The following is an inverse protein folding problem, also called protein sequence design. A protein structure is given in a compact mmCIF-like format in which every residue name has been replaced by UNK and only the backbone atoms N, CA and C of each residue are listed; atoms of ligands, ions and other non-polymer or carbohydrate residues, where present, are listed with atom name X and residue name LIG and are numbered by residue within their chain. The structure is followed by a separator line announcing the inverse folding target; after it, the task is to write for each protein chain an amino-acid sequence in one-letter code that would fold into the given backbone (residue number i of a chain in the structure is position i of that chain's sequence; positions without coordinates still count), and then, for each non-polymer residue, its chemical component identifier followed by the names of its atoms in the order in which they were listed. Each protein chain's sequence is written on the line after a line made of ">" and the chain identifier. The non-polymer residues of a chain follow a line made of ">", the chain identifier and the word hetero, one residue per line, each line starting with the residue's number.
data_IF_770092082067
#
_entry.id   IF_770092082067
#
_cell.length_a   1.000
_cell.length_b   1.000
_cell.length_c   1.000
_cell.angle_alpha   90.00
_cell.angle_beta   90.00
_cell.angle_gamma   90.00
#
_symmetry.space_group_name_H-M   'P 1'
#
loop_
_entity.id
_entity.type
_entity.pdbx_description
1 polymer ?
#
# COMPACT_ATOMS: atom_id res chain seq x y z
N UNK A 1 41.57 -12.29 3.52
CA UNK A 1 40.68 -11.78 2.24
C UNK A 1 39.54 -12.35 3.36
N UNK A 2 38.84 -10.88 3.61
CA UNK A 2 37.61 -10.99 3.85
C UNK A 2 36.29 -11.08 3.78
N UNK A 3 35.37 -12.46 3.33
CA UNK A 3 34.09 -12.44 3.03
C UNK A 3 33.25 -11.48 3.76
N UNK A 4 32.89 -10.53 2.94
CA UNK A 4 31.70 -10.20 3.54
C UNK A 4 30.54 -10.73 3.98
N UNK A 5 30.10 -10.97 4.66
CA UNK A 5 28.67 -11.70 5.01
C UNK A 5 27.47 -11.49 4.17
N UNK A 6 26.41 -12.57 3.44
CA UNK A 6 25.26 -11.62 2.64
C UNK A 6 24.17 -10.88 3.65
N UNK A 7 24.14 -10.15 3.06
CA UNK A 7 22.40 -9.52 3.66
C UNK A 7 22.13 -10.21 4.47
N UNK A 8 21.74 -10.59 5.02
CA UNK A 8 20.79 -11.02 5.99
C UNK A 8 19.38 -10.57 5.97
N UNK A 9 18.68 -10.93 5.57
CA UNK A 9 17.07 -10.54 5.53
C UNK A 9 17.00 -9.82 6.81
N UNK A 10 16.81 -8.32 7.17
CA UNK A 10 16.65 -7.92 8.39
C UNK A 10 15.18 -8.32 9.10
N UNK A 11 15.38 -9.20 10.65
CA UNK A 11 14.19 -10.18 10.47
C UNK A 11 12.75 -8.88 10.41
N UNK A 12 11.65 -9.37 10.25
CA UNK A 12 10.22 -9.08 9.87
C UNK A 12 9.97 -8.01 10.67
N UNK A 13 10.44 -6.52 10.45
CA UNK A 13 10.58 -5.69 11.43
C UNK A 13 8.43 -5.32 11.48
N UNK A 14 8.18 -4.86 12.85
CA UNK A 14 7.18 -4.98 13.12
C UNK A 14 6.53 -3.82 12.46
N UNK A 15 5.36 -3.81 11.77
CA UNK A 15 4.41 -3.09 11.03
C UNK A 15 4.81 -1.26 11.41
N UNK A 16 4.59 -0.93 12.85
CA UNK A 16 4.98 0.50 13.29
C UNK A 16 6.25 0.90 12.41
N UNK A 17 7.79 0.04 12.90
CA UNK A 17 8.87 0.14 12.36
C UNK A 17 8.93 0.41 11.21
N UNK A 18 8.45 -0.92 10.49
CA UNK A 18 8.45 -0.26 8.67
C UNK A 18 7.32 0.95 7.92
N UNK A 19 6.78 1.40 8.83
CA UNK A 19 6.14 2.72 8.83
C UNK A 19 7.05 3.68 9.26
N UNK A 20 7.81 3.75 10.28
CA UNK A 20 8.90 4.65 10.07
C UNK A 20 9.68 4.86 9.36
N UNK A 21 10.54 3.86 9.19
CA UNK A 21 11.29 4.08 8.34
C UNK A 21 11.27 3.85 6.67
N UNK A 22 9.67 3.60 6.50
CA UNK A 22 9.37 4.00 5.14
C UNK A 22 9.23 5.50 5.02
N UNK A 23 8.25 6.25 5.89
CA UNK A 23 8.48 7.80 5.99
C UNK A 23 10.17 8.75 6.11
N UNK A 24 11.07 7.78 6.70
CA UNK A 24 12.12 8.21 6.72
C UNK A 24 12.62 8.42 5.14
N UNK A 25 12.44 7.78 4.33
CA UNK A 25 13.32 6.99 3.09
C UNK A 25 12.71 7.84 2.29
N UNK A 26 10.94 8.06 2.35
CA UNK A 26 10.46 9.28 1.49
C UNK A 26 10.72 10.68 1.65
N UNK A 27 11.04 10.90 2.97
CA UNK A 27 11.49 12.02 3.44
C UNK A 27 13.28 12.50 3.16
N UNK A 28 14.09 11.46 3.27
CA UNK A 28 15.56 11.12 2.64
C UNK A 28 15.74 11.90 1.37
N UNK A 29 14.68 11.22 0.51
CA UNK A 29 14.63 10.96 -1.07
C UNK A 29 14.20 12.61 -1.50
N UNK A 30 13.64 13.60 -0.07
CA UNK A 30 13.59 14.55 -0.57
C UNK A 30 14.27 15.89 0.24
N UNK A 31 15.34 16.04 1.40
CA UNK A 31 16.62 16.56 1.35
C UNK A 31 16.92 16.06 2.81
N UNK A 32 18.34 15.88 3.35
CA UNK A 32 18.90 15.69 4.39
C UNK A 32 18.83 16.42 5.20
N UNK A 33 18.07 18.18 4.85
CA UNK A 33 18.15 18.56 6.04
C UNK A 33 16.21 18.94 6.29
N UNK A 34 15.37 17.85 5.94
CA UNK A 34 13.83 17.85 6.06
C UNK A 34 14.17 16.28 7.24
N UNK A 35 15.09 15.64 7.61
CA UNK A 35 15.66 14.51 8.20
C UNK A 35 16.06 15.09 9.99
N UNK A 36 16.43 16.37 9.75
CA UNK A 36 16.71 17.03 11.31
C UNK A 36 15.96 17.07 12.64
N UNK A 37 14.29 17.39 12.26
CA UNK A 37 13.40 17.44 12.92
C UNK A 37 13.21 16.58 13.63
N UNK A 38 12.68 15.46 12.57
CA UNK A 38 12.40 13.92 13.34
C UNK A 38 13.34 13.42 14.68
N UNK A 39 14.45 13.75 14.24
CA UNK A 39 15.64 13.30 14.63
C UNK A 39 15.91 13.90 16.38
N UNK A 40 15.60 15.13 16.32
CA UNK A 40 15.13 15.64 17.59
C UNK A 40 14.24 14.73 18.66
N UNK A 41 13.30 14.95 18.32
CA UNK A 41 12.61 14.35 18.55
C UNK A 41 12.16 13.18 19.17
N UNK A 42 13.54 11.77 18.89
CA UNK A 42 13.98 10.94 19.54
C UNK A 42 14.66 10.82 20.77
N UNK A 43 14.61 10.37 21.98
CA UNK A 43 15.71 10.22 22.76
C UNK A 43 17.17 10.02 22.37
N UNK A 44 18.15 10.88 23.23
CA UNK A 44 19.64 10.96 22.75
C UNK A 44 20.19 9.55 22.63
N UNK A 45 19.78 8.64 22.89
CA UNK A 45 20.18 7.11 22.80
C UNK A 45 19.93 6.47 21.45
N UNK A 46 18.90 7.13 20.68
CA UNK A 46 18.56 6.64 19.41
C UNK A 46 18.57 7.47 18.70
N UNK A 47 19.58 8.65 19.04
CA UNK A 47 19.49 9.61 17.92
C UNK A 47 20.60 9.11 16.42
N UNK A 48 21.70 8.51 17.23
CA UNK A 48 22.88 8.00 16.61
C UNK A 48 22.91 6.55 15.96
N UNK A 49 21.94 5.55 16.24
CA UNK A 49 21.24 4.41 15.93
C UNK A 49 20.47 4.57 14.88
N UNK A 50 19.63 5.73 15.08
CA UNK A 50 18.53 6.21 14.03
C UNK A 50 19.32 6.76 12.40
N UNK A 51 20.50 7.81 13.01
CA UNK A 51 21.20 8.03 11.76
C UNK A 51 22.00 6.98 10.91
N UNK A 52 22.92 5.95 11.75
CA UNK A 52 23.35 4.95 11.36
C UNK A 52 22.33 3.66 10.62
N UNK A 53 21.23 3.98 10.76
CA UNK A 53 19.95 3.04 10.48
C UNK A 53 19.45 3.76 9.44
N UNK A 54 19.30 5.00 9.03
CA UNK A 54 19.30 5.99 8.19
C UNK A 54 20.22 5.72 6.82
N UNK A 55 21.44 5.78 7.05
CA UNK A 55 22.21 5.82 6.22
C UNK A 55 22.98 3.93 5.79
N UNK A 56 21.78 3.00 6.36
CA UNK A 56 22.58 2.29 6.35
C UNK A 56 20.96 1.96 5.04
N UNK A 57 19.49 2.32 5.73
CA UNK A 57 18.82 1.78 4.17
C UNK A 57 18.56 2.60 2.78
N UNK A 58 19.23 4.03 3.44
CA UNK A 58 19.71 5.01 2.24
C UNK A 58 20.71 3.69 1.21
N UNK A 59 21.69 3.24 1.45
CA UNK A 59 22.53 2.36 0.98
C UNK A 59 21.88 1.13 0.44
N UNK A 60 21.07 0.51 1.13
CA UNK A 60 20.46 -0.73 0.88
C UNK A 60 18.83 -0.97 0.20
N UNK A 61 18.79 1.07 0.11
CA UNK A 61 17.51 0.74 -1.11
C UNK A 61 16.10 0.62 -0.29
N UNK A 62 15.14 1.11 -1.04
CA UNK A 62 14.06 1.04 -0.65
C UNK A 62 13.16 -0.90 -0.22
N UNK A 63 13.86 -1.66 -0.68
CA UNK A 63 14.03 -3.08 -0.86
C UNK A 63 14.49 -3.90 0.36
N UNK A 64 14.73 -2.86 0.99
CA UNK A 64 14.91 -3.12 2.71
C UNK A 64 13.53 -3.36 3.61
N UNK A 65 12.58 -2.35 3.05
CA UNK A 65 11.53 -2.11 3.73
C UNK A 65 10.08 -2.85 3.52
N UNK A 66 10.23 -2.81 2.36
CA UNK A 66 9.12 -4.08 1.74
C UNK A 66 9.64 -5.24 1.96
N UNK A 67 8.84 -6.36 2.42
CA UNK A 67 8.60 -7.60 2.89
C UNK A 67 8.68 -8.13 1.38
N UNK A 68 9.41 -8.81 0.43
CA UNK A 68 9.24 -9.82 -0.41
C UNK A 68 8.05 -10.70 -0.76
N UNK A 69 6.79 -9.99 -1.67
CA UNK A 69 5.19 -10.29 -1.59
C UNK A 69 5.53 -12.13 -2.40
N UNK A 70 4.54 -13.06 -1.80
CA UNK A 70 4.79 -14.04 -3.23
C UNK A 70 3.24 -14.24 -3.60
N UNK A 71 3.33 -15.23 -4.91
CA UNK A 71 2.12 -15.73 -5.52
C UNK A 71 0.93 -16.02 -4.48
N UNK A 72 1.15 -16.60 -3.45
CA UNK A 72 0.09 -16.97 -2.01
C UNK A 72 0.31 -15.92 -1.81
N UNK A 73 1.08 -14.30 -1.55
CA UNK A 73 -0.06 -13.35 -0.38
C UNK A 73 -0.66 -13.04 -1.44
N UNK A 74 -1.14 -12.71 -2.84
CA UNK A 74 -1.37 -12.12 -3.31
C UNK A 74 -2.52 -13.00 -4.12
N UNK A 75 -2.81 -14.57 -3.81
CA UNK A 75 -3.86 -15.56 -3.93
C UNK A 75 -4.63 -14.95 -2.53
N UNK A 76 -4.40 -14.90 -1.65
CA UNK A 76 -4.87 -14.89 -0.29
C UNK A 76 -5.16 -13.61 -0.24
N UNK A 77 -4.77 -12.33 -0.31
CA UNK A 77 -5.16 -10.94 -0.87
C UNK A 77 -6.26 -10.65 -1.35
N UNK A 78 -6.36 -11.48 -2.33
CA UNK A 78 -7.75 -11.64 -3.33
C UNK A 78 -9.02 -12.32 -2.69
N UNK A 79 -8.12 -13.23 -1.84
CA UNK A 79 -9.54 -14.17 -1.20
C UNK A 79 -9.98 -13.24 0.22
N UNK A 80 -9.35 -12.41 0.71
CA UNK A 80 -9.56 -11.87 1.69
C UNK A 80 -10.43 -10.04 1.03
N UNK A 81 -10.05 -9.55 -0.20
CA UNK A 81 -10.49 -8.63 -1.05
C UNK A 81 -11.93 -8.83 -0.95
N UNK A 82 -12.03 -10.33 -1.66
CA UNK A 82 -13.38 -11.02 -1.69
C UNK A 82 -14.48 -11.51 -0.73
N UNK A 83 -13.73 -10.88 0.22
CA UNK A 83 -14.52 -11.40 1.61
C UNK A 83 -14.38 -12.88 2.02
N UNK A 84 -13.95 -13.74 1.13
CA UNK A 84 -14.01 -15.34 0.99
C UNK A 84 -13.20 -15.92 2.06
N UNK A 85 -11.74 -15.49 2.78
CA UNK A 85 -11.08 -15.37 4.08
C UNK A 85 -11.01 -14.31 4.64
N UNK A 86 -11.74 -14.41 5.83
CA UNK A 86 -11.14 -13.17 6.89
C UNK A 86 -10.07 -13.47 7.91
N UNK A 87 -9.81 -14.55 8.17
CA UNK A 87 -8.88 -14.80 8.74
C UNK A 87 -7.73 -13.50 8.88
N UNK A 88 -6.83 -13.97 10.25
CA UNK A 88 -5.55 -13.06 10.41
C UNK A 88 -4.71 -13.22 9.69
N UNK A 89 -4.83 -14.33 8.97
CA UNK A 89 -3.39 -14.71 8.05
C UNK A 89 -3.94 -14.08 7.09
N UNK A 90 -4.71 -13.96 6.36
CA UNK A 90 -5.56 -13.55 4.90
C UNK A 90 -5.19 -11.78 5.02
N UNK A 91 -5.71 -11.67 6.14
CA UNK A 91 -6.05 -9.83 7.03
C UNK A 91 -4.54 -9.50 6.64
N UNK A 92 -3.41 -10.15 7.19
CA UNK A 92 -1.29 -9.37 6.92
C UNK A 92 -1.25 -9.86 5.13
N UNK A 93 -1.92 -10.82 4.88
CA UNK A 93 -1.26 -10.89 3.37
C UNK A 93 -1.84 -10.07 2.50
N UNK A 94 -3.32 -9.53 2.84
CA UNK A 94 -3.76 -7.94 2.28
C UNK A 94 -3.53 -7.25 2.37
N UNK A 95 -2.78 -7.19 3.50
CA UNK A 95 -2.15 -5.44 4.38
C UNK A 95 -0.42 -5.51 3.39
N UNK A 96 0.16 -6.25 3.39
CA UNK A 96 1.13 -6.36 2.63
C UNK A 96 1.29 -6.25 1.05
N UNK A 97 0.07 -7.20 0.58
CA UNK A 97 0.40 -7.09 -1.01
C UNK A 97 -0.39 -5.92 -1.08
N UNK A 98 -1.23 -4.89 -0.77
CA UNK A 98 -1.62 -3.54 -0.28
C UNK A 98 -0.80 -2.44 -0.58
N UNK A 99 0.39 -2.61 0.57
CA UNK A 99 1.29 -1.82 0.26
C UNK A 99 2.15 -1.58 -0.47
N UNK A 100 2.68 -3.42 -1.15
CA UNK A 100 3.32 -3.64 -2.36
C UNK A 100 2.73 -2.89 -3.61
N UNK A 101 2.19 -2.74 -3.83
CA UNK A 101 1.23 -2.57 -4.99
C UNK A 101 1.16 -1.12 -4.48
N UNK A 102 0.94 -0.30 -3.82
CA UNK A 102 1.00 1.41 -3.49
C UNK A 102 2.57 1.45 -4.12
N UNK A 103 3.28 0.81 -3.12
CA UNK A 103 5.08 1.02 -3.63
C UNK A 103 5.29 0.99 -5.02
N UNK A 104 4.75 0.05 -5.87
CA UNK A 104 5.16 -0.49 -7.12
C UNK A 104 4.14 0.51 -8.19
N UNK A 105 3.16 1.45 -7.78
CA UNK A 105 2.34 2.17 -8.35
C UNK A 105 2.47 3.38 -8.70
N UNK A 106 3.39 3.51 -7.60
CA UNK A 106 4.02 4.82 -6.81
C UNK A 106 5.41 5.12 -7.48
N UNK A 107 6.31 3.90 -7.51
CA UNK A 107 7.33 3.72 -8.72
C UNK A 107 7.64 3.88 -10.05
N UNK A 108 6.63 3.51 -10.61
CA UNK A 108 5.85 4.23 -12.01
C UNK A 108 5.39 5.12 -12.34
N UNK A 109 5.13 6.04 -11.26
CA UNK A 109 4.56 7.52 -11.21
C UNK A 109 5.90 8.40 -11.11
N UNK A 110 5.82 9.47 -11.83
CA UNK A 110 7.12 10.27 -11.62
C UNK A 110 7.38 11.32 -10.25
N UNK A 111 6.09 11.27 -9.67
CA UNK A 111 5.73 12.07 -8.00
C UNK A 111 6.06 11.29 -7.26
N UNK A 112 6.50 11.33 -6.32
CA UNK A 112 6.66 10.32 -4.71
C UNK A 112 6.46 11.29 -3.89
N UNK A 113 4.84 11.80 -3.51
CA UNK A 113 4.20 12.48 -2.67
C UNK A 113 3.48 11.82 -1.73
N UNK A 114 3.08 10.80 -2.05
CA UNK A 114 2.13 9.64 -1.20
C UNK A 114 2.97 8.68 -0.14
N UNK A 115 2.94 8.67 0.84
CA UNK A 115 2.99 7.31 1.89
C UNK A 115 2.10 6.86 2.31
N UNK A 116 2.42 5.27 2.01
CA UNK A 116 1.04 4.15 2.66
C UNK A 116 1.60 4.10 4.18
N UNK A 117 0.79 4.13 5.09
CA UNK A 117 1.17 3.49 6.78
C UNK A 117 0.51 1.56 6.52
N UNK A 118 1.53 1.11 7.01
CA UNK A 118 0.85 -0.62 7.09
C UNK A 118 -0.29 -0.67 8.37
N UNK A 119 0.02 -0.17 9.08
CA UNK A 119 -0.60 -0.19 10.36
C UNK A 119 -1.93 0.33 10.77
N UNK A 120 -1.99 1.39 10.21
CA UNK A 120 -3.39 1.70 9.31
C UNK A 120 -4.03 1.03 8.81
N UNK A 121 -3.43 0.87 7.60
CA UNK A 121 -4.39 -0.53 7.16
C UNK A 121 -4.84 -1.61 8.09
N UNK A 122 -3.42 -2.22 8.57
CA UNK A 122 -3.50 -3.70 9.24
C UNK A 122 -5.36 -3.34 10.38
N UNK A 123 -5.05 -1.77 10.72
CA UNK A 123 -6.18 -1.95 11.91
C UNK A 123 -7.82 -1.27 11.24
N UNK A 124 -7.82 -0.84 10.02
CA UNK A 124 -8.76 -0.91 9.20
C UNK A 124 -9.41 -2.08 8.57
N UNK A 125 -8.14 -3.04 8.13
CA UNK A 125 -8.55 -4.76 7.30
C UNK A 125 -8.98 -4.75 9.08
N UNK A 126 -8.65 -5.08 9.80
CA UNK A 126 -9.25 -5.58 11.03
C UNK A 126 -10.61 -5.91 11.13
N UNK A 127 -10.71 -4.21 11.37
CA UNK A 127 -12.04 -3.72 12.07
C UNK A 127 -13.11 -4.38 10.80
N UNK A 128 -12.97 -4.20 9.94
CA UNK A 128 -14.09 -4.12 8.46
C UNK A 128 -14.39 -5.62 8.42
N UNK A 129 -12.68 -6.70 9.02
CA UNK A 129 -13.49 -8.20 8.89
C UNK A 129 -14.35 -8.63 9.56
N UNK A 130 -14.57 -7.80 10.92
CA UNK A 130 -15.66 -7.96 12.44
C UNK A 130 -16.38 -7.51 11.83
N UNK A 131 -16.64 -6.16 11.03
CA UNK A 131 -18.12 -5.80 11.36
C UNK A 131 -18.73 -5.83 9.76
N UNK A 132 -18.28 -6.46 9.33
CA UNK A 132 -19.06 -6.32 7.48
C UNK A 132 -19.44 -8.04 7.32
N UNK A 133 -20.52 -8.24 7.04
CA UNK A 133 -20.76 -9.02 6.81
C UNK A 133 -21.13 -9.25 5.01
N UNK A 134 -20.37 -8.52 3.84
CA UNK A 134 -20.71 -8.51 2.88
C UNK A 134 -19.62 -9.63 2.17
N UNK A 135 -19.66 -9.23 0.76
CA UNK A 135 -19.06 -10.66 0.18
C UNK A 135 -18.66 -10.37 -1.22
N UNK A 136 -17.68 -10.64 -1.86
CA UNK A 136 -17.50 -10.57 -3.48
C UNK A 136 -17.57 -8.97 -3.42
N UNK A 137 -17.57 -8.44 -4.44
CA UNK A 137 -17.01 -7.21 -5.07
C UNK A 137 -17.90 -5.42 -3.97
N UNK A 138 -19.02 -6.19 -3.45
CA UNK A 138 -19.39 -5.10 -2.12
C UNK A 138 -18.38 -5.06 -1.16
N UNK A 139 -17.84 -6.61 -0.82
CA UNK A 139 -16.93 -6.16 0.37
C UNK A 139 -15.42 -5.65 0.11
N UNK A 140 -14.75 -5.78 -1.43
CA UNK A 140 -14.38 -4.92 -1.98
C UNK A 140 -14.40 -3.66 -2.35
N UNK A 141 -15.24 -3.09 -2.61
CA UNK A 141 -15.62 -1.97 -2.31
C UNK A 141 -15.95 -1.32 -1.49
N UNK A 142 -16.38 -1.87 -0.06
CA UNK A 142 -16.43 -1.60 1.35
C UNK A 142 -14.83 -1.38 1.79
N UNK A 143 -14.11 -1.98 1.82
CA UNK A 143 -12.84 -1.90 1.94
C UNK A 143 -12.11 -1.45 1.39
N UNK A 144 -12.08 -0.89 -0.06
CA UNK A 144 -11.52 0.58 -0.68
C UNK A 144 -11.92 2.09 -0.83
N UNK A 145 -12.93 1.72 -0.19
CA UNK A 145 -13.74 3.36 0.71
C UNK A 145 -13.40 3.43 1.92
N UNK A 146 -13.20 1.86 2.57
CA UNK A 146 -12.81 2.51 4.34
C UNK A 146 -11.09 2.96 4.33
N UNK A 147 -10.18 2.21 3.26
CA UNK A 147 -8.74 2.88 3.13
C UNK A 147 -8.85 3.76 2.72
N UNK A 148 -9.55 4.75 1.44
CA UNK A 148 -9.71 5.75 0.88
C UNK A 148 -10.22 6.76 2.03
N UNK A 149 -11.48 6.46 2.72
CA UNK A 149 -11.71 7.95 4.00
C UNK A 149 -10.72 7.61 4.76
N UNK A 150 -9.59 6.66 5.17
CA UNK A 150 -8.75 6.93 6.30
C UNK A 150 -7.45 7.67 6.36
N UNK A 151 -6.95 7.66 7.43
CA UNK A 151 -5.76 8.15 7.54
C UNK A 151 -4.33 7.53 7.05
N UNK A 152 -4.79 6.53 6.22
CA UNK A 152 -3.46 5.28 6.14
C UNK A 152 -2.96 5.78 4.91
N UNK A 153 -3.10 6.73 3.51
CA UNK A 153 -2.32 7.43 2.39
C UNK A 153 -2.32 8.95 2.77
N UNK A 154 -1.32 9.51 2.57
CA UNK A 154 -0.85 10.71 2.91
C UNK A 154 0.60 11.08 2.54
N UNK A 155 0.71 12.24 2.78
CA UNK A 155 1.99 12.50 2.57
C UNK A 155 2.60 12.83 4.12
N UNK A 156 1.71 12.91 4.85
CA UNK A 156 2.40 11.90 6.50
C UNK A 156 0.70 10.92 7.12
N UNK A 157 0.71 9.87 6.63
CA UNK A 157 -0.18 9.25 7.28
C UNK A 157 -0.19 9.46 8.65
N UNK A 158 -1.68 9.18 9.26
CA UNK A 158 -1.83 9.12 10.53
C UNK A 158 -2.37 10.92 10.69
N UNK A 159 -1.60 11.68 10.33
CA UNK A 159 -1.98 13.15 10.45
C UNK A 159 -3.52 13.22 9.62
N UNK A 160 -4.69 14.08 10.61
CA UNK A 160 -5.73 14.39 9.77
C UNK A 160 -6.05 15.70 8.75
N UNK A 161 -5.09 15.63 8.32
CA UNK A 161 -5.50 16.31 7.19
C UNK A 161 -5.92 15.47 5.70
N UNK A 162 -7.56 16.02 5.28
CA UNK A 162 -7.66 15.60 3.90
C UNK A 162 -6.59 15.42 2.70
N UNK A 163 -6.76 14.60 1.94
CA UNK A 163 -6.22 14.85 0.82
C UNK A 163 -6.73 16.15 -0.06
N UNK A 164 -5.54 16.48 -0.63
CA UNK A 164 -6.44 17.54 -1.15
C UNK A 164 -7.12 17.17 -2.43
N UNK A 165 -7.71 17.88 -2.98
CA UNK A 165 -8.69 17.75 -4.38
C UNK A 165 -8.15 17.06 -5.10
N UNK A 166 -6.95 17.75 -5.83
CA UNK A 166 -6.27 17.91 -6.33
C UNK A 166 -5.50 16.62 -6.32
N UNK A 167 -4.99 15.84 -5.08
CA UNK A 167 -4.21 14.69 -4.95
C UNK A 167 -5.32 13.34 -4.87
N UNK A 168 -6.55 13.81 -4.84
CA UNK A 168 -7.40 12.70 -4.37
C UNK A 168 -7.68 11.83 -5.76
N UNK A 169 -7.75 12.90 -6.56
CA UNK A 169 -7.69 11.60 -8.13
C UNK A 169 -6.75 10.64 -8.19
N UNK A 170 -5.40 10.44 -7.82
CA UNK A 170 -4.67 9.96 -8.08
C UNK A 170 -4.71 8.71 -6.66
N UNK A 171 -4.84 9.17 -5.60
CA UNK A 171 -5.24 7.95 -4.82
C UNK A 171 -6.30 7.30 -4.85
N UNK A 172 -7.15 7.86 -5.58
CA UNK A 172 -8.85 7.07 -6.09
C UNK A 172 -8.25 6.35 -7.12
N UNK A 173 -7.58 6.63 -8.05
CA UNK A 173 -7.44 5.95 -9.60
C UNK A 173 -6.08 4.45 -8.97
N UNK A 174 -5.34 4.89 -7.48
CA UNK A 174 -4.21 4.04 -7.75
C UNK A 174 -5.09 2.78 -6.62
N UNK A 175 -5.82 3.19 -5.77
CA UNK A 175 -6.83 2.16 -4.97
C UNK A 175 -7.87 1.52 -5.91
N UNK A 176 -8.32 1.82 -6.67
CA UNK A 176 -9.32 1.65 -7.76
C UNK A 176 -8.46 0.30 -8.60
N UNK A 177 -6.94 0.70 -9.25
CA UNK A 177 -5.95 -0.21 -9.78
C UNK A 177 -5.75 -1.42 -8.72
N UNK A 178 -5.84 -1.37 -7.32
CA UNK A 178 -5.33 -2.34 -6.77
C UNK A 178 -6.54 -3.08 -6.69
N UNK A 179 -7.56 -2.75 -6.60
CA UNK A 179 -9.26 -3.28 -5.95
C UNK A 179 -9.28 -4.53 -6.92
N UNK A 180 -9.45 -3.58 -8.50
CA UNK A 180 -9.49 -4.00 -9.61
C UNK A 180 -8.46 -5.34 -10.13
N UNK A 181 -7.12 -4.91 -9.82
CA UNK A 181 -6.12 -6.03 -10.31
C UNK A 181 -6.02 -7.10 -9.41
N UNK A 182 -6.67 -7.10 -7.73
CA UNK A 182 -6.90 -7.93 -6.90
C UNK A 182 -8.35 -8.63 -7.20
N UNK A 183 -9.25 -8.21 -7.62
CA UNK A 183 -10.71 -9.20 -8.21
C UNK A 183 -10.49 -9.88 -9.61
N UNK A 184 -9.14 -9.76 -10.31
CA UNK A 184 -9.02 -10.17 -11.62
C UNK A 184 -8.69 -11.53 -11.66
N UNK A 185 -8.37 -12.47 -12.88
CA UNK A 185 -8.07 -13.75 -12.96
C UNK A 185 -6.54 -13.43 -12.63
N UNK A 186 -6.31 -14.21 -11.16
CA UNK A 186 -4.88 -14.70 -10.74
C UNK A 186 -3.65 -15.09 -12.07
N UNK A 187 -2.34 -14.76 -12.54
CA UNK A 187 -1.32 -15.40 -13.38
C UNK A 187 -0.56 -16.33 -12.66
N UNK A 188 0.23 -16.92 -13.20
CA UNK A 188 1.02 -18.08 -12.85
C UNK A 188 2.41 -17.65 -12.17
N UNK A 189 2.80 -16.16 -12.86
CA UNK A 189 4.18 -15.99 -12.43
C UNK A 189 4.07 -14.26 -11.71
N UNK A 190 4.89 -13.94 -10.54
CA UNK A 190 4.75 -12.26 -10.08
C UNK A 190 5.09 -11.72 -10.96
N UNK A 191 6.11 -11.53 -12.25
CA UNK A 191 6.64 -10.56 -13.22
C UNK A 191 5.03 -10.45 -14.03
N UNK A 192 3.98 -11.69 -14.23
CA UNK A 192 3.27 -10.79 -14.75
C UNK A 192 1.69 -10.91 -14.11
N UNK A 193 1.63 -10.90 -12.33
CA UNK A 193 0.89 -9.87 -11.55
C UNK A 193 1.07 -8.45 -11.59
N UNK A 194 2.87 -8.19 -11.45
CA UNK A 194 3.45 -7.07 -11.56
C UNK A 194 2.85 -5.92 -12.67
N UNK A 195 2.79 -6.90 -14.26
CA UNK A 195 2.29 -6.03 -15.42
C UNK A 195 0.63 -5.90 -15.44
N UNK A 196 -0.16 -6.95 -14.74
CA UNK A 196 -1.57 -7.13 -14.74
C UNK A 196 -2.09 -5.56 -13.85
N UNK A 197 -1.21 -5.65 -12.55
CA UNK A 197 -1.10 -4.44 -11.96
C UNK A 197 -0.67 -2.92 -12.55
N UNK A 198 0.02 -2.79 -13.21
CA UNK A 198 0.12 -1.30 -14.54
C UNK A 198 -0.90 -1.42 -15.10
N UNK A 199 -1.56 -2.76 -15.94
CA UNK A 199 -2.71 -2.63 -17.02
C UNK A 199 -3.47 -2.44 -15.97
N UNK A 200 -4.06 -2.92 -14.74
CA UNK A 200 -5.43 -2.18 -14.28
C UNK A 200 -5.27 -0.50 -14.52
N UNK A 201 -4.19 0.08 -13.69
CA UNK A 201 -4.21 1.31 -13.47
C UNK A 201 -4.11 2.11 -14.94
N UNK A 202 -3.51 1.50 -15.77
CA UNK A 202 -3.96 1.96 -17.59
C UNK A 202 -5.72 2.21 -18.05
N UNK A 203 -6.10 1.01 -17.25
CA UNK A 203 -7.42 0.48 -17.65
C UNK A 203 -8.30 1.34 -16.96
N UNK A 204 -8.34 1.36 -15.53
CA UNK A 204 -8.83 2.32 -14.77
C UNK A 204 -8.68 3.91 -15.21
N UNK A 205 -7.55 4.45 -15.62
CA UNK A 205 -7.05 5.51 -15.61
C UNK A 205 -8.54 6.02 -16.84
N UNK A 206 -8.03 4.71 -17.96
CA UNK A 206 -9.13 5.27 -19.37
C UNK A 206 -10.51 5.26 -19.32
N UNK A 207 -11.01 4.40 -17.74
CA UNK A 207 -12.39 4.76 -17.69
C UNK A 207 -12.91 5.33 -17.21
N UNK A 208 -12.32 5.82 -15.50
CA UNK A 208 -12.79 6.64 -14.66
C UNK A 208 -12.59 8.21 -15.68
N UNK A 209 -12.68 8.60 -16.06
CA UNK A 209 -12.54 10.04 -16.95
C UNK A 209 -14.26 9.93 -17.19
N UNK A 210 -15.07 9.21 -17.61
CA UNK A 210 -16.09 8.80 -17.83
C UNK A 210 -17.36 8.60 -16.74
N UNK A 211 -16.56 8.34 -15.21
CA UNK A 211 -16.91 8.34 -14.00
C UNK A 211 -17.10 9.10 -13.00
N UNK A 212 -17.40 10.35 -12.89
CA UNK A 212 -17.10 11.23 -11.50
C UNK A 212 -17.90 10.93 -10.21
N UNK A 213 -16.91 10.83 -9.27
CA UNK A 213 -17.29 10.59 -7.64
C UNK A 213 -17.73 9.19 -7.79
N UNK A 214 -16.97 7.72 -8.25
CA UNK A 214 -17.62 6.33 -7.97
C UNK A 214 -17.36 6.53 -6.64
N UNK A 215 -16.81 6.88 -5.53
CA UNK A 215 -16.19 6.67 -4.09
C UNK A 215 -17.15 7.46 -3.63
N UNK A 216 -18.66 8.37 -4.25
CA UNK A 216 -19.88 8.87 -3.15
C UNK A 216 -20.75 7.73 -3.28
N UNK A 217 -20.74 6.90 -4.01
CA UNK A 217 -21.65 5.80 -4.14
C UNK A 217 -21.24 4.56 -3.93
N UNK A 218 -21.37 3.33 -2.79
CA UNK A 218 -21.11 2.03 -2.88
C UNK A 218 -21.26 1.75 -3.91
N UNK A 219 -22.47 1.03 -4.08
CA UNK A 219 -23.01 0.20 -5.36
C UNK A 219 -22.53 0.68 -6.81
N UNK A 220 -22.01 2.56 -7.39
CA UNK A 220 -21.38 2.55 -8.32
C UNK A 220 -20.17 1.85 -8.18
N UNK A 221 -19.36 2.18 -6.96
CA UNK A 221 -18.17 1.49 -6.38
C UNK A 221 -17.85 -0.33 -6.69
N UNK A 222 -18.68 -0.65 -6.24
CA UNK A 222 -19.18 -1.91 -6.08
C UNK A 222 -19.36 -2.96 -8.23
N UNK A 223 -19.83 -2.10 -8.75
CA UNK A 223 -20.04 -2.34 -10.29
C UNK A 223 -18.56 -2.27 -10.94
N UNK A 224 -18.47 -1.18 -10.94
CA UNK A 224 -17.00 -0.61 -11.32
C UNK A 224 -16.18 -1.40 -11.27
N UNK A 225 -15.91 -1.80 -9.90
CA UNK A 225 -14.74 -2.96 -9.54
C UNK A 225 -14.83 -4.28 -10.26
N UNK A 226 -16.07 -5.38 -10.12
CA UNK A 226 -16.49 -5.74 -10.71
C UNK A 226 -16.49 -6.36 -12.33
N UNK A 227 -17.05 -4.99 -13.06
CA UNK A 227 -16.92 -4.73 -14.48
C UNK A 227 -15.53 -4.58 -15.00
N UNK A 228 -14.63 -3.79 -14.35
CA UNK A 228 -13.20 -3.89 -14.77
C UNK A 228 -12.31 -4.51 -14.66
N UNK A 229 -12.47 -5.47 -13.38
CA UNK A 229 -11.97 -6.91 -13.15
C UNK A 229 -12.35 -7.96 -14.17
N UNK A 230 -13.62 -7.88 -14.88
CA UNK A 230 -14.15 -9.05 -15.62
C UNK A 230 -13.21 -9.03 -17.13
N UNK A 231 -12.64 -7.44 -17.36
CA UNK A 231 -12.07 -6.99 -18.69
C UNK A 231 -10.36 -7.55 -18.50
N UNK A 232 -9.88 -7.97 -17.52
CA UNK A 232 -8.61 -8.40 -17.40
C UNK A 232 -8.45 -10.13 -16.87
#
# INVERSE_FOLDING_TARGET
>A
MSKLPPFGILPALPMPLRDALRGVATLADAAEEAIEPASALLPPRFRSRFHSALKSVERAGKRLITSPITMDNIETASQFLTGVDKSREARHACTMVLVFAWDHLSEAGVDHHFMVSESIIADRLSRLATTSNAEGPDFAAALIGDIRNSSAIGRMPGIARRIHATEATEVDLALLAIGTWLMSKRTDAMEEEEKLLELSLALVRALHADIPDLFGDHALLSGFLADTAAHL
#
